data_IF_980974083977
#
_entry.id   IF_980974083977
#
_cell.length_a   1.000
_cell.length_b   1.000
_cell.length_c   1.000
_cell.angle_alpha   90.00
_cell.angle_beta   90.00
_cell.angle_gamma   90.00
#
_symmetry.space_group_name_H-M   'P 1'
#
loop_
_entity.id
_entity.type
_entity.pdbx_description
1 polymer ?
#
# COMPACT_ATOMS: atom_id res chain seq x y z
N UNK A 1 18.25 1.74 -1.34
CA UNK A 1 18.01 1.29 -2.36
C UNK A 1 16.84 0.55 -2.95
N UNK A 2 16.45 0.75 -4.18
CA UNK A 2 14.97 0.32 -4.74
C UNK A 2 14.76 -1.07 -4.63
N UNK A 3 13.22 -1.46 -4.49
CA UNK A 3 12.97 -2.67 -4.46
C UNK A 3 13.48 -3.63 -5.93
N UNK A 4 14.45 -4.68 -5.50
CA UNK A 4 14.86 -6.01 -7.31
C UNK A 4 13.83 -5.94 -7.87
N UNK A 5 13.61 -5.65 -8.98
CA UNK A 5 12.87 -5.35 -10.02
C UNK A 5 13.43 -5.61 -11.22
N UNK A 6 12.81 -6.47 -12.31
CA UNK A 6 13.61 -7.18 -13.85
C UNK A 6 12.25 -7.06 -14.92
N UNK A 7 12.50 -6.26 -15.28
CA UNK A 7 11.65 -6.07 -16.91
C UNK A 7 12.03 -7.57 -17.93
N UNK A 8 11.66 -8.55 -17.88
CA UNK A 8 11.31 -9.81 -18.83
C UNK A 8 11.01 -9.20 -20.59
N UNK A 9 10.01 -9.04 -20.48
CA UNK A 9 9.70 -8.56 -21.94
C UNK A 9 8.63 -7.04 -21.64
N UNK A 10 8.65 -5.90 -22.48
CA UNK A 10 7.59 -5.10 -22.47
C UNK A 10 6.97 -5.12 -24.23
N UNK A 11 5.64 -4.76 -24.04
CA UNK A 11 4.66 -4.94 -25.61
C UNK A 11 5.39 -3.61 -26.50
N UNK A 12 5.50 -3.49 -27.79
CA UNK A 12 5.57 -2.73 -28.72
C UNK A 12 4.90 -2.10 -29.01
N UNK A 13 3.19 -2.42 -28.95
CA UNK A 13 2.44 -1.95 -29.31
C UNK A 13 1.41 -0.89 -27.69
N UNK A 14 1.71 -1.41 -26.83
CA UNK A 14 0.59 -1.07 -25.75
C UNK A 14 1.85 -0.73 -24.09
N UNK A 15 1.51 -0.37 -23.34
CA UNK A 15 2.50 -0.16 -22.35
C UNK A 15 2.41 -1.37 -20.92
N UNK A 16 2.41 -2.36 -21.68
CA UNK A 16 2.05 -3.47 -20.90
C UNK A 16 3.86 -4.09 -20.57
N UNK A 17 3.86 -4.70 -19.55
CA UNK A 17 5.20 -5.05 -18.96
C UNK A 17 5.24 -5.99 -18.16
N UNK A 18 5.76 -7.46 -18.67
CA UNK A 18 6.07 -8.46 -17.57
C UNK A 18 7.49 -8.25 -17.00
N UNK A 19 7.76 -9.17 -16.06
CA UNK A 19 9.03 -9.02 -15.21
C UNK A 19 8.92 -9.99 -13.55
N UNK A 20 9.82 -9.58 -12.81
CA UNK A 20 9.82 -9.99 -11.82
C UNK A 20 10.34 -9.40 -10.53
N UNK A 21 9.73 -9.16 -9.26
CA UNK A 21 10.10 -8.65 -8.25
C UNK A 21 11.01 -9.07 -7.12
N UNK A 22 12.03 -9.34 -6.47
CA UNK A 22 12.16 -10.01 -6.08
C UNK A 22 12.74 -9.84 -4.16
N UNK A 23 11.73 -10.50 -3.05
CA UNK A 23 12.37 -9.87 -1.55
C UNK A 23 12.79 -11.19 -1.21
N UNK A 24 13.52 -10.86 -0.18
CA UNK A 24 14.33 -11.99 0.79
C UNK A 24 13.68 -13.43 1.03
N UNK A 25 11.91 -13.05 0.90
CA UNK A 25 11.42 -14.08 1.56
C UNK A 25 10.42 -14.86 0.57
N UNK A 26 11.09 -14.54 -1.01
CA UNK A 26 10.65 -15.09 -2.42
C UNK A 26 10.82 -14.09 -3.31
N UNK A 27 10.10 -14.36 -4.79
CA UNK A 27 10.14 -13.63 -5.66
C UNK A 27 8.21 -13.89 -6.27
N UNK A 28 7.88 -12.90 -7.15
CA UNK A 28 6.36 -12.99 -7.21
C UNK A 28 7.08 -12.46 -9.02
N UNK A 29 5.93 -12.97 -9.82
CA UNK A 29 5.85 -12.52 -11.59
C UNK A 29 4.93 -11.05 -11.66
N UNK A 30 4.98 -10.40 -12.26
CA UNK A 30 4.30 -8.92 -12.35
C UNK A 30 4.02 -9.44 -14.07
N UNK A 31 2.63 -8.88 -14.51
CA UNK A 31 1.53 -8.26 -13.97
C UNK A 31 1.05 -9.39 -12.38
N UNK A 32 0.93 -9.00 -11.66
CA UNK A 32 0.54 -9.71 -10.60
C UNK A 32 -0.68 -9.54 -9.83
N UNK A 33 -1.77 -10.09 -9.43
CA UNK A 33 -2.99 -10.21 -8.35
C UNK A 33 -2.72 -10.07 -7.05
N UNK A 34 -3.19 -9.86 -6.05
CA UNK A 34 -2.58 -10.29 -4.76
C UNK A 34 -4.08 -10.26 -4.41
N UNK A 35 -4.31 -11.36 -3.64
CA UNK A 35 -5.26 -12.16 -3.01
C UNK A 35 -4.87 -11.11 -1.11
N UNK A 36 -6.77 -10.70 -1.03
CA UNK A 36 -6.39 -9.87 0.14
C UNK A 36 -6.65 -10.98 1.59
N UNK A 37 -5.93 -11.00 2.30
CA UNK A 37 -5.86 -11.25 4.04
C UNK A 37 -5.95 -10.44 4.78
N UNK A 38 -7.66 -10.47 4.88
CA UNK A 38 -8.33 -9.50 6.02
C UNK A 38 -7.26 -9.15 7.06
N UNK A 39 -7.34 -10.64 8.12
CA UNK A 39 -7.01 -10.34 9.37
C UNK A 39 -5.74 -11.85 9.34
N UNK A 40 -5.25 -11.63 8.39
CA UNK A 40 -3.81 -12.29 8.05
C UNK A 40 -4.11 -13.63 7.50
N UNK A 41 -5.35 -13.82 7.08
CA UNK A 41 -5.72 -14.83 5.93
C UNK A 41 -6.82 -14.77 5.40
N UNK A 42 -6.28 -15.19 3.78
CA UNK A 42 -7.29 -15.23 2.49
C UNK A 42 -8.81 -15.94 2.95
N UNK A 43 -9.49 -15.15 2.70
CA UNK A 43 -11.10 -15.79 3.69
C UNK A 43 -11.14 -16.90 2.69
N UNK A 44 -11.76 -18.18 3.76
CA UNK A 44 -11.89 -19.56 3.49
C UNK A 44 -10.85 -20.32 2.79
N UNK A 45 -10.01 -19.66 2.55
CA UNK A 45 -8.74 -20.60 1.92
C UNK A 45 -7.11 -20.83 2.86
N UNK A 46 -6.45 -21.70 2.79
CA UNK A 46 -5.67 -22.31 3.81
C UNK A 46 -4.59 -21.44 2.76
N UNK A 47 -2.81 -21.31 3.57
CA UNK A 47 -1.96 -21.14 2.64
C UNK A 47 -1.50 -22.24 1.80
N UNK A 48 -2.03 -23.46 1.84
CA UNK A 48 -2.03 -24.94 0.79
C UNK A 48 -3.05 -24.32 -0.37
N UNK A 49 -3.76 -23.82 0.02
CA UNK A 49 -4.69 -23.56 -1.47
C UNK A 49 -4.08 -22.19 -2.05
N UNK A 50 -3.71 -21.43 -1.22
CA UNK A 50 -2.59 -19.93 -2.01
C UNK A 50 -1.66 -20.91 -2.91
N UNK A 51 -0.50 -21.65 -2.16
CA UNK A 51 0.27 -22.26 -3.24
C UNK A 51 -0.29 -23.20 -4.24
N UNK A 52 -1.42 -23.45 -4.03
CA UNK A 52 -1.95 -24.99 -5.07
C UNK A 52 -2.46 -24.16 -6.29
N UNK A 53 -2.91 -22.72 -5.77
CA UNK A 53 -3.50 -21.29 -6.90
C UNK A 53 -2.66 -20.42 -7.60
N UNK A 54 -1.22 -21.25 -7.53
CA UNK A 54 0.15 -20.39 -7.74
C UNK A 54 0.20 -18.59 -6.94
N UNK A 55 -0.54 -18.61 -6.09
CA UNK A 55 -0.51 -17.20 -5.71
C UNK A 55 1.04 -17.03 -5.19
N UNK A 56 1.81 -15.76 -5.45
CA UNK A 56 3.23 -15.44 -5.49
C UNK A 56 3.46 -14.17 -4.38
N UNK A 57 2.38 -13.64 -4.02
CA UNK A 57 2.15 -12.26 -3.38
C UNK A 57 1.14 -12.48 -2.14
N UNK A 58 0.92 -12.04 -1.05
CA UNK A 58 -0.75 -11.42 -0.66
C UNK A 58 -0.58 -10.01 -0.12
N UNK A 59 -1.89 -9.38 -0.34
CA UNK A 59 -2.18 -8.19 0.77
C UNK A 59 -2.47 -8.70 1.75
N UNK A 60 -2.30 -8.07 3.12
CA UNK A 60 -2.73 -7.86 4.65
C UNK A 60 -3.17 -6.67 4.98
N UNK A 61 -4.00 -6.21 5.60
CA UNK A 61 -5.19 -5.41 6.26
C UNK A 61 -3.91 -4.73 7.25
N UNK A 62 -3.31 -3.91 7.54
CA UNK A 62 -2.68 -3.34 8.47
C UNK A 62 -3.62 -2.90 9.48
N UNK A 63 -4.65 -2.21 9.55
CA UNK A 63 -5.98 -2.13 10.29
C UNK A 63 -6.56 -2.73 10.91
N UNK A 64 -6.43 -4.25 10.78
CA UNK A 64 -7.39 -5.14 11.02
C UNK A 64 -6.60 -5.99 11.96
N UNK A 65 -5.06 -6.28 11.64
CA UNK A 65 -4.03 -6.82 12.21
C UNK A 65 -3.70 -6.52 13.58
N UNK A 66 -3.62 -4.54 13.08
CA UNK A 66 -3.33 -3.76 14.38
C UNK A 66 -4.28 -4.53 15.19
N UNK A 67 -5.61 -3.88 15.60
CA UNK A 67 -6.54 -4.03 16.18
C UNK A 67 -6.86 -5.95 16.83
N UNK A 68 -6.44 -6.71 15.84
CA UNK A 68 -6.54 -8.59 16.32
C UNK A 68 -5.76 -8.69 15.10
N UNK A 69 -4.96 -9.84 15.21
CA UNK A 69 -4.68 -10.46 16.94
C UNK A 69 -3.49 -9.08 18.04
N UNK A 70 -3.49 -7.72 16.74
CA UNK A 70 -2.09 -7.06 17.95
C UNK A 70 -1.08 -7.39 17.84
N UNK A 71 -0.36 -6.20 17.63
CA UNK A 71 1.26 -6.15 17.20
C UNK A 71 2.00 -7.23 18.46
N UNK A 72 1.51 -7.25 19.87
CA UNK A 72 2.20 -8.32 20.96
C UNK A 72 2.01 -9.84 20.31
N UNK A 73 0.89 -10.01 20.06
CA UNK A 73 0.87 -11.65 19.47
C UNK A 73 1.71 -11.93 17.99
N UNK A 74 1.86 -10.81 17.37
CA UNK A 74 2.33 -10.94 15.77
C UNK A 74 3.71 -11.25 16.60
N UNK A 75 4.40 -10.40 16.98
CA UNK A 75 5.20 -10.41 17.09
C UNK A 75 6.12 -11.60 18.04
N UNK A 76 5.42 -12.01 18.72
CA UNK A 76 5.42 -13.67 19.57
C UNK A 76 6.14 -14.51 18.67
N UNK A 77 4.86 -14.57 17.48
CA UNK A 77 4.97 -15.98 16.35
C UNK A 77 5.92 -15.19 15.50
N UNK A 78 7.02 -14.05 15.32
CA UNK A 78 7.69 -13.64 14.39
C UNK A 78 7.27 -12.91 13.57
N UNK A 79 6.10 -12.10 13.70
CA UNK A 79 5.04 -11.92 12.86
C UNK A 79 4.03 -12.43 11.80
N UNK A 80 3.64 -11.89 11.02
CA UNK A 80 2.39 -12.61 10.65
C UNK A 80 2.82 -13.65 9.47
N UNK A 81 3.98 -13.40 9.35
CA UNK A 81 4.58 -14.84 8.27
C UNK A 81 4.60 -16.23 9.49
N UNK A 82 5.15 -16.21 10.52
CA UNK A 82 4.82 -17.01 11.76
C UNK A 82 3.64 -17.42 11.71
N UNK A 83 3.12 -16.84 12.35
CA UNK A 83 1.89 -17.08 12.59
C UNK A 83 0.72 -17.61 11.18
N UNK A 84 0.44 -17.25 10.45
CA UNK A 84 -0.44 -17.64 9.11
C UNK A 84 0.40 -18.47 8.47
N UNK A 85 1.63 -19.31 8.56
CA UNK A 85 2.28 -19.91 7.84
C UNK A 85 2.31 -19.56 6.50
N UNK A 86 2.12 -19.02 5.98
CA UNK A 86 2.09 -18.10 4.86
C UNK A 86 3.53 -17.91 4.55
N UNK A 87 4.62 -18.27 2.94
CA UNK A 87 5.64 -18.29 3.06
C UNK A 87 6.73 -17.53 1.65
N UNK A 88 5.55 -16.53 1.20
CA UNK A 88 5.65 -15.88 -0.12
C UNK A 88 5.61 -14.29 0.97
N UNK A 89 6.25 -13.34 -0.39
CA UNK A 89 5.74 -12.19 -0.02
C UNK A 89 4.43 -11.85 0.59
N UNK A 90 4.64 -10.52 1.29
CA UNK A 90 3.64 -9.62 2.03
C UNK A 90 3.84 -8.62 1.46
N UNK A 91 2.76 -8.03 1.15
CA UNK A 91 2.39 -6.44 0.78
C UNK A 91 1.41 -5.72 1.89
N UNK A 92 1.87 -5.14 3.00
CA UNK A 92 0.84 -4.61 3.51
C UNK A 92 0.20 -3.02 3.35
N UNK A 93 -1.12 -2.73 3.64
CA UNK A 93 -1.37 -1.65 3.30
C UNK A 93 -1.51 -0.86 4.28
N UNK A 94 -1.74 0.99 4.15
CA UNK A 94 -1.39 1.70 5.38
C UNK A 94 -2.30 1.48 6.82
N UNK A 95 -3.79 1.00 6.28
CA UNK A 95 -4.50 1.38 7.19
C UNK A 95 -5.63 2.12 7.06
N UNK A 96 -4.65 3.45 5.94
CA UNK A 96 -5.75 4.71 6.20
C UNK A 96 -6.94 4.47 5.12
N UNK A 97 -7.60 3.67 4.35
CA UNK A 97 -8.47 3.40 3.58
C UNK A 97 -9.69 2.87 4.52
N UNK A 98 -9.29 2.35 5.16
CA UNK A 98 -9.99 1.52 6.14
C UNK A 98 -10.97 2.44 7.35
N UNK A 99 -9.64 3.30 7.95
CA UNK A 99 -10.10 4.11 8.67
C UNK A 99 -11.20 5.26 8.25
N UNK A 100 -10.69 5.67 6.84
CA UNK A 100 -11.43 6.39 5.89
C UNK A 100 -13.18 6.04 5.65
N UNK A 101 -12.85 4.39 5.61
CA UNK A 101 -14.37 3.82 5.61
C UNK A 101 -15.10 3.89 6.60
N UNK A 102 -14.41 3.69 7.57
CA UNK A 102 -15.07 4.34 9.25
C UNK A 102 -15.64 5.95 9.16
N UNK A 103 -17.00 6.04 9.09
CA UNK A 103 -17.87 6.91 9.25
C UNK A 103 -17.61 8.18 10.40
N UNK A 104 -18.44 8.35 11.49
CA UNK A 104 -18.36 9.26 12.70
C UNK A 104 -17.24 8.89 13.78
N UNK A 105 -16.65 7.94 13.15
CA UNK A 105 -14.94 7.46 14.13
C UNK A 105 -13.84 8.04 13.95
N UNK A 106 -13.68 9.09 13.29
CA UNK A 106 -12.50 9.32 12.63
C UNK A 106 -12.38 10.69 12.79
N UNK A 107 -10.97 11.03 13.40
CA UNK A 107 -10.48 12.87 13.04
C UNK A 107 -9.26 12.67 12.13
N UNK A 108 -9.46 13.43 11.60
CA UNK A 108 -7.69 13.28 10.39
C UNK A 108 -7.44 15.28 10.44
N UNK A 109 -5.88 15.17 11.47
CA UNK A 109 -4.68 16.06 11.46
C UNK A 109 -3.99 16.11 10.59
N UNK A 110 -3.26 17.10 11.02
CA UNK A 110 -1.60 17.38 10.35
C UNK A 110 -0.62 15.66 10.80
N UNK A 111 -0.38 15.24 11.89
CA UNK A 111 -0.24 14.29 12.88
C UNK A 111 -0.41 13.20 12.27
N UNK A 112 -1.78 12.65 11.68
CA UNK A 112 -2.25 11.36 11.69
C UNK A 112 -3.87 11.50 11.62
N UNK A 113 -4.51 10.14 11.39
CA UNK A 113 -5.50 10.01 11.90
C UNK A 113 -5.46 9.01 12.75
N UNK A 114 -6.80 10.23 14.13
CA UNK A 114 -7.29 9.18 15.36
C UNK A 114 -8.76 8.93 14.78
N UNK A 115 -8.91 7.48 15.77
CA UNK A 115 -10.02 6.52 15.18
C UNK A 115 -10.19 5.99 16.27
N UNK A 116 -11.65 5.46 16.35
CA UNK A 116 -12.11 4.45 17.61
C UNK A 116 -12.74 2.91 16.73
N UNK A 117 -11.83 1.66 17.27
CA UNK A 117 -11.76 0.49 16.92
C UNK A 117 -13.71 0.42 17.04
N UNK A 118 -13.49 0.02 16.01
CA UNK A 118 -15.49 -1.02 15.46
C UNK A 118 -15.90 -1.94 16.38
N UNK A 119 -14.57 -2.84 16.82
CA UNK A 119 -14.57 -4.00 17.74
C UNK A 119 -14.85 -3.22 19.55
N UNK A 120 -14.20 -2.37 19.83
CA UNK A 120 -14.34 -2.85 20.91
C UNK A 120 -14.13 -0.83 21.86
N UNK A 121 -14.74 -0.25 20.62
CA UNK A 121 -15.00 1.22 20.93
C UNK A 121 -13.62 2.15 21.47
N UNK A 122 -12.19 1.32 21.34
CA UNK A 122 -11.45 1.86 22.13
C UNK A 122 -10.71 3.10 21.17
N UNK A 123 -9.98 3.71 21.42
CA UNK A 123 -8.96 5.21 20.65
C UNK A 123 -8.09 4.73 20.01
N UNK A 124 -7.46 4.96 19.18
CA UNK A 124 -6.51 4.65 18.76
C UNK A 124 -5.93 5.86 17.35
N UNK A 125 -5.00 6.33 17.55
CA UNK A 125 -3.61 7.00 16.69
C UNK A 125 -2.84 6.87 15.40
N UNK A 126 -3.23 6.76 13.94
CA UNK A 126 -2.18 6.25 12.88
C UNK A 126 -1.81 7.53 12.10
N UNK A 127 0.01 7.51 12.82
CA UNK A 127 0.69 8.87 12.27
C UNK A 127 1.32 8.03 11.61
N UNK A 128 2.03 8.50 10.49
CA UNK A 128 3.13 8.45 9.46
C UNK A 128 4.22 7.28 10.27
N UNK A 129 4.88 7.56 10.68
CA UNK A 129 5.76 6.82 11.90
C UNK A 129 5.21 5.68 12.36
N UNK A 130 4.08 5.55 13.15
CA UNK A 130 3.76 4.40 13.70
C UNK A 130 3.32 3.75 12.67
N UNK A 131 2.34 3.89 11.71
CA UNK A 131 2.21 3.21 10.87
C UNK A 131 3.38 2.30 9.64
N UNK A 132 4.56 2.62 10.10
CA UNK A 132 5.92 2.00 9.39
C UNK A 132 6.28 1.05 10.84
N UNK A 133 5.92 1.67 11.84
CA UNK A 133 6.39 0.51 13.21
C UNK A 133 5.36 -0.61 12.86
N UNK A 134 4.15 -0.55 12.83
CA UNK A 134 2.76 -1.10 12.71
C UNK A 134 3.27 -2.13 11.71
N UNK A 135 3.69 -2.14 10.31
CA UNK A 135 4.06 -2.77 9.52
C UNK A 135 5.54 -3.51 9.48
N UNK A 136 6.29 -3.10 10.33
CA UNK A 136 7.24 -3.82 10.85
C UNK A 136 7.35 -4.60 12.01
N UNK A 137 6.53 -4.44 12.85
CA UNK A 137 5.85 -5.73 13.85
C UNK A 137 4.75 -6.88 13.11
N UNK A 138 4.05 -5.83 11.55
CA UNK A 138 3.52 -7.56 11.03
C UNK A 138 4.47 -8.10 10.19
N UNK A 139 5.74 -7.99 9.90
CA UNK A 139 6.96 -8.27 8.61
C UNK A 139 6.36 -8.53 7.81
N UNK A 140 5.72 -7.22 7.38
CA UNK A 140 5.89 -6.91 5.61
C UNK A 140 7.13 -7.24 4.62
N UNK A 141 6.80 -7.47 3.23
CA UNK A 141 8.11 -7.39 2.53
C UNK A 141 8.19 -6.33 1.82
N UNK A 142 6.06 -5.37 1.86
CA UNK A 142 5.90 -4.02 1.17
C UNK A 142 5.09 -3.79 1.83
N UNK A 143 5.82 -2.48 2.05
CA UNK A 143 5.30 -1.65 2.93
C UNK A 143 4.57 -0.33 2.01
N UNK A 144 3.03 -0.10 2.63
CA UNK A 144 2.37 1.30 1.78
C UNK A 144 2.56 2.47 2.93
N UNK A 145 2.90 3.85 2.36
CA UNK A 145 2.65 5.31 3.37
C UNK A 145 1.48 5.37 3.81
N UNK A 146 1.09 5.95 4.91
CA UNK A 146 -0.20 6.39 5.13
C UNK A 146 -0.37 7.74 4.50
N UNK A 147 -1.74 7.65 3.87
CA UNK A 147 -2.08 8.77 2.65
C UNK A 147 -3.35 9.37 3.20
N UNK A 148 -3.81 10.24 2.56
CA UNK A 148 -5.35 11.05 3.02
C UNK A 148 -5.93 10.71 2.09
N UNK A 149 -6.48 9.83 1.69
CA UNK A 149 -7.63 9.41 0.81
C UNK A 149 -8.75 10.33 0.75
N UNK A 150 -9.83 11.22 -0.59
CA UNK A 150 -10.72 11.46 -0.96
C UNK A 150 -11.58 10.49 -1.91
N UNK A 151 -12.73 10.66 -1.46
CA UNK A 151 -13.81 10.21 -1.96
C UNK A 151 -14.17 10.69 -3.73
N UNK A 152 -14.34 9.88 -4.43
CA UNK A 152 -14.79 10.40 -6.19
C UNK A 152 -15.89 10.48 -6.46
N UNK A 153 -16.63 11.51 -7.19
CA UNK A 153 -15.53 12.59 -7.22
C UNK A 153 -15.48 13.07 -5.98
N UNK A 154 -13.86 13.99 -5.94
CA UNK A 154 -14.23 15.33 -4.94
C UNK A 154 -13.60 16.52 -5.69
N UNK A 155 -13.79 17.42 -4.67
CA UNK A 155 -13.26 18.99 -5.80
C UNK A 155 -12.07 19.32 -5.50
N UNK A 156 -11.57 19.70 -6.85
CA UNK A 156 -10.01 20.28 -7.01
C UNK A 156 -9.40 20.30 -5.53
N UNK A 157 -9.85 21.68 -5.09
CA UNK A 157 -9.53 21.91 -3.77
C UNK A 157 -9.26 20.86 -2.60
N UNK A 158 -10.47 20.01 -2.35
CA UNK A 158 -10.39 18.94 -1.42
C UNK A 158 -9.56 18.03 -1.84
N UNK A 159 -9.24 17.66 -2.89
CA UNK A 159 -8.18 16.97 -4.26
C UNK A 159 -6.35 17.34 -3.67
N UNK A 160 -6.35 18.96 -4.08
CA UNK A 160 -4.88 19.14 -3.33
C UNK A 160 -4.73 19.21 -2.40
N UNK A 161 -5.57 19.81 -1.03
CA UNK A 161 -5.32 19.56 0.64
C UNK A 161 -4.78 18.46 0.45
N UNK A 162 -5.83 17.25 0.42
CA UNK A 162 -5.21 15.71 0.61
C UNK A 162 -4.09 15.25 -0.26
N UNK A 163 -3.73 15.71 -1.26
CA UNK A 163 -2.99 15.18 -1.96
C UNK A 163 -1.37 15.82 -1.44
N UNK A 164 -1.20 17.02 -0.83
CA UNK A 164 -0.47 18.03 0.16
C UNK A 164 -0.46 17.37 1.19
N UNK A 165 -1.61 16.59 1.32
CA UNK A 165 -1.10 16.50 3.27
C UNK A 165 -0.01 14.55 2.98
N UNK A 166 -0.65 13.93 1.77
CA UNK A 166 0.18 12.78 1.73
C UNK A 166 1.25 12.89 1.11
N UNK A 167 1.94 13.75 0.59
CA UNK A 167 3.21 13.97 0.13
C UNK A 167 4.15 14.44 1.69
N UNK A 168 3.48 15.24 2.81
CA UNK A 168 4.19 15.29 4.01
C UNK A 168 3.64 14.03 5.02
N UNK A 169 2.86 13.79 4.81
CA UNK A 169 3.12 11.87 5.41
C UNK A 169 3.90 11.35 4.39
N UNK A 170 4.29 11.07 3.61
CA UNK A 170 5.10 10.18 2.73
C UNK A 170 6.51 10.24 3.44
N UNK A 171 6.92 12.03 3.17
CA UNK A 171 7.90 12.31 3.40
C UNK A 171 8.53 11.90 5.08
N UNK A 172 7.62 11.99 6.08
CA UNK A 172 7.67 11.63 7.51
C UNK A 172 7.64 10.35 7.31
N UNK A 173 6.90 9.24 6.69
CA UNK A 173 6.85 7.99 6.74
C UNK A 173 8.41 7.48 6.16
N UNK A 174 8.94 8.40 4.91
CA UNK A 174 9.95 7.49 4.91
C UNK A 174 11.48 8.18 5.57
N UNK A 175 11.47 9.35 6.35
CA UNK A 175 12.21 9.59 6.95
C UNK A 175 12.47 8.80 8.02
N UNK A 176 11.04 8.16 8.65
CA UNK A 176 10.97 7.10 9.99
C UNK A 176 11.64 5.79 8.99
N UNK A 177 11.15 5.15 8.10
CA UNK A 177 11.36 4.09 7.47
C UNK A 177 12.98 4.28 7.37
N UNK A 178 13.62 4.86 7.08
CA UNK A 178 15.19 4.88 6.88
C UNK A 178 16.00 5.02 8.14
N UNK A 179 15.32 5.78 9.16
CA UNK A 179 16.40 5.76 10.30
C UNK A 179 16.41 4.61 11.48
N UNK A 180 15.09 3.91 10.72
CA UNK A 180 15.14 2.56 12.01
C UNK A 180 15.53 1.09 10.75
N UNK A 181 15.96 0.46 11.84
CA UNK A 181 16.35 -0.68 11.08
C UNK A 181 15.19 -2.00 10.95
N UNK A 182 14.96 -2.88 9.66
CA UNK A 182 13.91 -4.01 9.86
C UNK A 182 13.84 -4.98 11.08
N UNK A 183 13.08 -5.35 10.85
CA UNK A 183 12.63 -6.69 12.08
C UNK A 183 12.54 -8.01 11.55
N UNK A 184 13.00 -8.30 12.35
CA UNK A 184 13.16 -10.46 11.40
C UNK A 184 13.86 -10.90 10.63
N UNK A 185 14.97 -9.77 10.88
CA UNK A 185 15.62 -10.17 9.60
C UNK A 185 16.24 -10.52 8.02
N UNK A 186 15.08 -9.63 8.11
CA UNK A 186 14.61 -9.56 6.70
C UNK A 186 14.82 -7.76 5.85
N UNK A 187 14.91 -7.94 4.56
CA UNK A 187 14.46 -6.76 4.28
C UNK A 187 13.53 -6.24 3.69
N UNK A 188 12.82 -4.96 4.21
CA UNK A 188 11.58 -4.38 4.00
C UNK A 188 11.68 -3.48 2.86
N UNK A 189 10.87 -3.25 1.97
CA UNK A 189 10.28 -1.97 1.18
C UNK A 189 9.21 -1.13 1.34
N UNK A 190 9.10 0.33 0.91
CA UNK A 190 8.40 0.85 1.25
C UNK A 190 7.90 1.61 -0.28
N UNK A 191 6.79 1.83 -0.28
CA UNK A 191 5.77 2.45 -1.68
C UNK A 191 5.53 3.69 -1.44
N UNK A 192 5.56 4.29 -2.06
CA UNK A 192 4.67 5.69 -2.10
C UNK A 192 3.22 5.46 -2.62
N UNK A 193 2.10 6.50 -2.41
CA UNK A 193 0.86 6.14 -2.89
C UNK A 193 0.81 8.04 -3.84
N UNK A 194 1.02 7.73 -5.01
CA UNK A 194 0.13 8.60 -5.85
C UNK A 194 -1.39 9.10 -5.67
N UNK A 195 -1.78 10.15 -5.39
CA UNK A 195 -3.21 10.62 -4.86
C UNK A 195 -3.32 12.51 -6.02
N UNK A 196 -4.13 12.62 -5.60
CA UNK A 196 -4.70 13.96 -6.19
C UNK A 196 -6.07 13.34 -7.45
N UNK A 197 -7.00 12.65 -6.91
CA UNK A 197 -8.60 12.66 -7.42
C UNK A 197 -8.23 12.46 -9.09
N UNK A 198 -8.54 13.15 -9.63
CA UNK A 198 -9.20 12.87 -11.12
C UNK A 198 -8.06 14.58 -11.93
N UNK A 199 -7.37 14.86 -11.48
CA UNK A 199 -6.72 15.93 -12.21
C UNK A 199 -5.40 15.57 -12.10
N UNK A 200 -4.89 15.92 -13.35
CA UNK A 200 -3.51 15.41 -14.11
C UNK A 200 -2.51 16.48 -12.87
N UNK A 201 -3.15 17.91 -13.37
CA UNK A 201 -1.98 18.35 -12.57
C UNK A 201 -1.65 18.25 -11.12
N UNK A 202 -2.51 17.77 -10.14
CA UNK A 202 -2.56 17.39 -9.11
C UNK A 202 -1.60 15.81 -8.69
N UNK A 203 -1.93 15.38 -9.80
CA UNK A 203 -1.66 13.78 -10.64
C UNK A 203 -0.07 14.45 -10.86
N UNK A 204 0.26 14.97 -11.31
CA UNK A 204 1.72 15.56 -11.96
C UNK A 204 2.69 15.91 -11.13
N UNK A 205 1.86 16.57 -9.33
CA UNK A 205 2.30 17.08 -8.46
C UNK A 205 3.02 16.02 -7.40
N UNK A 206 1.82 15.54 -7.10
CA UNK A 206 2.03 13.84 -6.74
C UNK A 206 3.04 12.98 -7.04
N UNK A 207 3.48 13.11 -8.25
CA UNK A 207 4.64 12.01 -8.73
C UNK A 207 5.93 12.78 -8.66
N UNK A 208 6.14 13.92 -9.12
CA UNK A 208 7.30 14.77 -9.17
C UNK A 208 7.73 14.75 -7.15
N UNK A 209 6.69 14.69 -6.17
CA UNK A 209 6.91 14.81 -5.21
C UNK A 209 7.51 13.42 -4.69
N UNK A 210 6.77 12.43 -4.48
CA UNK A 210 6.93 10.73 -4.63
C UNK A 210 8.57 10.44 -5.18
N UNK A 211 9.08 10.83 -6.44
CA UNK A 211 10.04 10.66 -7.12
C UNK A 211 11.22 10.60 -6.25
N UNK A 212 11.05 12.73 -5.93
CA UNK A 212 11.85 13.20 -5.26
C UNK A 212 12.49 12.47 -3.88
N UNK A 213 11.21 12.30 -3.16
CA UNK A 213 11.62 11.38 -1.79
C UNK A 213 12.13 10.10 -2.33
N UNK A 214 12.25 9.53 -3.16
CA UNK A 214 12.27 8.70 -3.33
C UNK A 214 12.28 7.41 -2.93
N UNK A 215 10.91 6.51 -3.46
CA UNK A 215 10.52 4.73 -2.77
C UNK A 215 10.91 4.07 -3.81
N UNK A 216 10.89 2.92 -2.99
CA UNK A 216 10.80 1.53 -3.76
C UNK A 216 10.39 1.20 -4.65
N UNK A 217 8.93 1.87 -4.82
CA UNK A 217 7.77 1.46 -6.28
C UNK A 217 6.90 2.44 -5.39
N UNK A 218 6.25 2.72 -6.62
CA UNK A 218 4.77 3.30 -6.57
C UNK A 218 3.85 2.79 -6.70
N UNK A 219 2.40 3.20 -6.16
CA UNK A 219 0.90 2.69 -6.38
C UNK A 219 0.58 3.87 -6.65
N UNK A 220 -0.91 4.04 -7.29
CA UNK A 220 -1.99 4.91 -7.72
C UNK A 220 -2.86 4.72 -6.88
N UNK A 221 -3.52 5.77 -5.89
CA UNK A 221 -3.83 5.51 -4.71
C UNK A 221 -5.43 6.85 -5.40
N UNK A 222 -6.15 6.45 -4.73
CA UNK A 222 -7.54 7.08 -4.62
C UNK A 222 -8.50 7.14 -6.14
N UNK A 223 -8.18 5.62 -6.48
CA UNK A 223 -9.43 5.06 -7.91
C UNK A 223 -10.22 4.17 -7.62
N UNK A 224 -10.91 3.77 -8.06
CA UNK A 224 -11.82 2.72 -7.95
C UNK A 224 -12.96 3.07 -6.41
N UNK A 225 -13.25 4.25 -6.41
CA UNK A 225 -13.79 4.52 -5.29
C UNK A 225 -14.98 5.51 -5.76
N UNK A 226 -15.67 5.49 -7.09
CA UNK A 226 -17.09 6.14 -7.74
C UNK A 226 -16.85 6.64 -8.77
N UNK A 227 -15.54 6.74 -9.44
CA UNK A 227 -15.21 7.48 -10.65
C UNK A 227 -15.68 6.58 -11.87
N UNK A 228 -16.59 7.27 -13.07
CA UNK A 228 -16.00 6.26 -14.22
C UNK A 228 -15.08 5.69 -14.76
N UNK A 229 -15.39 4.37 -15.47
CA UNK A 229 -14.10 4.01 -16.12
C UNK A 229 -13.56 3.99 -16.71
N UNK A 230 -13.76 5.03 -17.96
CA UNK A 230 -12.90 5.69 -18.77
C UNK A 230 -12.07 6.97 -17.70
N UNK A 231 -12.69 7.48 -17.30
CA UNK A 231 -11.85 8.19 -15.86
C UNK A 231 -10.52 7.80 -15.63
N UNK A 232 -10.97 6.36 -14.79
CA UNK A 232 -10.06 5.31 -14.24
C UNK A 232 -8.80 4.98 -14.98
N UNK A 233 -9.15 4.94 -16.30
CA UNK A 233 -8.09 4.50 -17.73
C UNK A 233 -7.77 5.44 -18.05
N UNK A 234 -8.23 6.76 -18.06
CA UNK A 234 -7.54 8.02 -18.29
C UNK A 234 -6.32 8.41 -17.48
N UNK A 235 -6.61 8.70 -15.96
CA UNK A 235 -5.87 8.90 -14.79
C UNK A 235 -4.23 7.85 -14.59
N UNK A 236 -5.10 6.31 -14.87
CA UNK A 236 -3.80 5.67 -15.14
C UNK A 236 -3.03 5.46 -15.77
N UNK A 237 -3.35 5.88 -16.81
CA UNK A 237 -2.75 5.94 -18.38
C UNK A 237 -1.42 7.59 -18.12
N UNK A 238 -2.18 7.75 -17.53
CA UNK A 238 -1.51 9.69 -17.23
C UNK A 238 -0.41 9.07 -15.78
N UNK A 239 -0.42 8.88 -14.85
CA UNK A 239 0.07 8.66 -13.95
C UNK A 239 1.30 7.45 -14.59
N UNK A 240 0.92 6.40 -15.12
CA UNK A 240 1.99 4.66 -15.74
C UNK A 240 2.99 6.03 -16.61
N UNK A 241 2.78 6.63 -17.57
CA UNK A 241 3.11 7.86 -18.62
C UNK A 241 4.71 8.25 -17.79
N UNK A 242 4.14 8.89 -15.95
CA UNK A 242 5.30 9.51 -15.52
C UNK A 242 5.59 9.08 -14.61
N UNK A 243 5.42 7.94 -13.46
CA UNK A 243 6.28 7.34 -12.58
C UNK A 243 7.83 6.38 -13.43
N UNK A 244 8.40 6.15 -12.52
CA UNK A 244 9.86 5.92 -13.04
C UNK A 244 9.43 3.99 -13.60
N UNK A 245 9.91 4.31 -15.05
CA UNK A 245 9.51 2.64 -15.87
C UNK A 245 10.16 1.51 -15.34
N UNK A 246 11.81 1.85 -14.21
CA UNK A 246 12.27 0.83 -13.65
C UNK A 246 11.94 0.29 -12.38
N UNK A 247 10.61 0.82 -11.84
CA UNK A 247 9.70 0.38 -10.89
C UNK A 247 9.21 -0.31 -10.98
N UNK A 248 8.38 -1.21 -9.66
CA UNK A 248 6.99 -1.70 -9.84
C UNK A 248 5.94 -0.21 -9.85
N UNK A 249 5.08 -0.56 -10.47
CA UNK A 249 3.82 0.31 -10.17
C UNK A 249 2.27 -0.78 -9.86
N UNK A 250 1.46 -0.21 -8.67
CA UNK A 250 0.75 -0.60 -8.15
C UNK A 250 -0.70 -0.06 -8.14
N UNK A 251 -1.49 -0.59 -9.18
CA UNK A 251 -3.14 0.29 -9.33
C UNK A 251 -3.61 -0.57 -8.01
N UNK A 252 -3.83 0.10 -6.91
CA UNK A 252 -4.86 0.03 -5.61
C UNK A 252 -6.17 -0.58 -6.34
N UNK A 253 -7.13 -0.94 -5.15
CA UNK A 253 -8.90 -1.87 -5.50
C UNK A 253 -8.83 -2.02 -6.42
N UNK A 254 -8.24 -2.06 -7.68
CA UNK A 254 -8.90 -2.55 -8.83
C UNK A 254 -8.79 -4.33 -9.24
N UNK A 255 -10.03 -4.92 -9.42
CA UNK A 255 -10.12 -6.11 -9.66
C UNK A 255 -11.28 -7.15 -10.64
N UNK A 256 -11.99 -6.18 -11.06
CA UNK A 256 -12.05 -7.24 -12.17
C UNK A 256 -11.63 -7.04 -13.70
N UNK A 257 -11.78 -8.13 -14.09
CA UNK A 257 -10.89 -8.19 -15.44
C UNK A 257 -11.47 -7.24 -16.69
#
# INVERSE_FOLDING_TARGET
>A
MAIPFSITAASSTCRARTGEVTTDNGSFRTPAFMPVGTIGTVKTLTPEDLRAAHVEIMLSNTYHLYLRPGLDILEQFGGLRGLNRWDGPILTDSGGFQVYSLDDLKEIDEDGVTFRSHWDGSRHLFTPERVVDIQRSIGSDIMMVLDHLTGNPAEYETSRQAHQKTLRWAERSRSHFLAHPPLYGHRQFQFGIVQGGIYDDLRAESIAGLTNIAFDGYAIGGLAVGEPRDVRYRITGFCTERLPESLPRYLMGVGKP
#
